data_IF_795951697044
#
_entry.id   IF_795951697044
#
_cell.length_a   1.000
_cell.length_b   1.000
_cell.length_c   1.000
_cell.angle_alpha   90.00
_cell.angle_beta   90.00
_cell.angle_gamma   90.00
#
_symmetry.space_group_name_H-M   'P 1'
#
loop_
_entity.id
_entity.type
_entity.pdbx_description
1 polymer ?
#
# COMPACT_ATOMS: atom_id res chain seq x y z
N UNK A 1 -2.59 25.77 3.58
CA UNK A 1 -1.23 25.11 3.11
C UNK A 1 -1.55 24.30 4.38
N UNK A 2 -1.96 22.93 4.39
CA UNK A 2 -2.18 22.23 5.90
C UNK A 2 -0.76 21.52 5.93
N UNK A 3 0.01 20.96 6.98
CA UNK A 3 0.80 20.56 7.44
C UNK A 3 0.75 19.80 8.83
N UNK A 4 1.08 18.67 9.36
CA UNK A 4 1.30 18.14 10.15
C UNK A 4 2.73 17.39 10.45
N UNK A 5 3.26 17.60 11.91
CA UNK A 5 4.34 17.63 12.28
C UNK A 5 4.62 15.85 13.13
N UNK A 6 5.74 15.27 12.44
CA UNK A 6 5.82 13.81 12.54
C UNK A 6 7.01 13.91 13.65
N UNK A 7 6.87 13.27 14.62
CA UNK A 7 8.52 12.92 14.91
C UNK A 7 8.75 11.83 14.62
N UNK A 8 10.14 11.74 14.77
CA UNK A 8 11.20 10.23 14.13
C UNK A 8 11.66 9.82 15.47
N UNK A 9 11.44 8.94 15.84
CA UNK A 9 12.07 8.15 17.24
C UNK A 9 13.37 7.92 16.81
N UNK A 10 14.43 7.87 18.27
CA UNK A 10 15.63 8.01 18.13
C UNK A 10 15.97 6.57 17.75
N UNK A 11 15.57 5.42 17.38
CA UNK A 11 15.59 4.13 17.07
C UNK A 11 15.77 4.08 16.16
N UNK A 12 14.37 4.79 15.46
CA UNK A 12 14.21 4.63 13.55
C UNK A 12 15.31 5.48 13.22
N UNK A 13 15.81 6.59 13.60
CA UNK A 13 16.91 7.58 12.92
C UNK A 13 18.02 7.10 13.42
N UNK A 14 18.41 5.85 14.33
CA UNK A 14 20.02 5.53 14.21
C UNK A 14 19.58 3.72 13.45
N UNK A 15 18.50 3.38 13.29
CA UNK A 15 17.68 1.96 12.59
C UNK A 15 18.69 1.61 11.11
N UNK A 16 17.49 0.83 10.46
CA UNK A 16 17.95 0.46 8.91
C UNK A 16 16.95 1.64 8.27
N UNK A 17 17.80 1.63 6.57
CA UNK A 17 16.62 2.16 6.31
C UNK A 17 15.57 1.86 6.00
N UNK A 18 15.11 0.88 5.75
CA UNK A 18 14.01 0.02 5.70
C UNK A 18 13.39 0.36 7.08
N UNK A 19 13.31 0.86 8.09
CA UNK A 19 12.48 1.27 9.54
C UNK A 19 12.42 2.89 9.14
N UNK A 20 13.69 3.49 8.83
CA UNK A 20 13.22 4.92 8.70
C UNK A 20 12.63 5.35 7.72
N UNK A 21 12.55 4.58 6.47
CA UNK A 21 11.18 4.76 5.08
C UNK A 21 10.20 4.45 5.14
N UNK A 22 9.68 3.31 5.97
CA UNK A 22 8.86 2.85 6.69
C UNK A 22 7.52 3.46 7.66
N UNK A 23 8.55 4.71 8.91
CA UNK A 23 7.81 5.26 9.04
C UNK A 23 7.97 6.43 8.37
N UNK A 24 8.25 6.84 7.52
CA UNK A 24 8.10 8.19 6.36
C UNK A 24 6.52 8.02 5.80
N UNK A 25 6.57 6.71 5.19
CA UNK A 25 5.44 6.53 4.63
C UNK A 25 4.75 6.05 5.18
N UNK A 26 4.69 5.89 6.49
CA UNK A 26 3.58 5.50 7.60
C UNK A 26 3.00 7.15 8.06
N UNK A 27 3.91 7.97 8.21
CA UNK A 27 3.30 9.55 8.40
C UNK A 27 2.12 10.11 7.26
N UNK A 28 2.74 9.77 6.10
CA UNK A 28 2.45 10.30 5.03
C UNK A 28 0.92 9.35 5.08
N UNK A 29 0.61 8.37 5.26
CA UNK A 29 -0.50 7.67 4.82
C UNK A 29 -1.62 8.22 5.93
N UNK A 30 -1.10 8.29 7.54
CA UNK A 30 -1.74 8.73 8.90
C UNK A 30 -1.65 10.70 8.13
N UNK A 31 -1.21 11.11 7.22
CA UNK A 31 -1.75 12.38 6.85
C UNK A 31 -2.78 12.22 5.70
N UNK A 32 -2.44 11.27 4.48
CA UNK A 32 -3.40 11.57 3.70
C UNK A 32 -4.59 10.77 4.11
N UNK A 33 -4.64 10.23 5.70
CA UNK A 33 -6.22 9.32 6.42
C UNK A 33 -6.60 11.21 6.70
N UNK A 34 -6.40 12.05 7.58
CA UNK A 34 -6.40 13.46 8.21
C UNK A 34 -7.07 13.83 7.19
N UNK A 35 -6.40 14.04 6.11
CA UNK A 35 -7.50 15.30 5.03
C UNK A 35 -8.22 14.73 4.18
N UNK A 36 -8.65 13.10 4.62
CA UNK A 36 -9.59 12.32 3.29
C UNK A 36 -9.37 11.97 2.38
N UNK A 37 -8.08 12.32 1.82
CA UNK A 37 -7.34 11.83 0.17
C UNK A 37 -6.79 10.27 0.31
N UNK A 38 -7.47 9.83 1.08
CA UNK A 38 -6.98 8.21 1.14
C UNK A 38 -7.74 7.64 -0.28
N UNK A 39 -6.33 6.75 -1.30
CA UNK A 39 -6.53 6.28 -1.93
C UNK A 39 -6.70 7.17 -3.84
N UNK A 40 -6.27 8.49 -3.47
CA UNK A 40 -5.84 9.16 -4.25
C UNK A 40 -4.24 9.35 -4.55
N UNK A 41 -3.71 8.97 -5.96
CA UNK A 41 -2.71 9.36 -6.30
C UNK A 41 -2.42 10.63 -6.68
N UNK A 42 -1.54 11.05 -5.48
CA UNK A 42 -0.96 12.51 -5.84
C UNK A 42 1.01 12.80 -6.17
N UNK A 43 0.80 13.85 -6.83
CA UNK A 43 2.33 14.24 -6.87
C UNK A 43 3.15 14.68 -5.41
N UNK A 44 3.93 13.66 -5.23
CA UNK A 44 4.97 14.37 -4.00
C UNK A 44 6.07 15.04 -4.41
N UNK A 45 6.73 16.30 -3.56
CA UNK A 45 7.91 16.33 -3.73
C UNK A 45 8.75 15.83 -2.09
N UNK A 46 9.89 15.75 -2.63
CA UNK A 46 10.61 15.11 -1.69
C UNK A 46 11.32 16.12 -0.87
N UNK A 47 11.63 16.96 0.05
CA UNK A 47 12.49 17.63 0.23
C UNK A 47 13.36 17.18 1.29
N UNK A 48 14.51 16.26 1.16
CA UNK A 48 15.21 15.67 1.48
C UNK A 48 16.58 16.32 2.05
N UNK A 49 16.69 17.11 3.14
CA UNK A 49 17.34 18.35 3.67
C UNK A 49 19.11 17.31 4.50
N UNK A 50 19.84 16.87 3.55
CA UNK A 50 21.14 15.36 3.53
C UNK A 50 21.89 16.52 2.57
N UNK A 51 23.45 16.14 2.63
CA UNK A 51 23.99 16.07 1.62
C UNK A 51 23.69 14.73 0.55
N UNK A 52 23.43 15.29 -0.74
CA UNK A 52 22.83 13.95 -1.73
C UNK A 52 23.94 14.46 -2.63
N UNK A 53 24.26 13.85 -3.67
CA UNK A 53 24.54 14.21 -5.47
C UNK A 53 22.97 13.59 -5.89
N UNK A 54 22.52 14.87 -6.39
CA UNK A 54 21.34 14.49 -6.90
C UNK A 54 21.78 14.74 -8.98
N UNK A 55 21.34 13.61 -9.54
CA UNK A 55 21.45 13.14 -11.05
C UNK A 55 20.02 13.63 -11.76
N UNK A 56 19.02 13.40 -10.91
CA UNK A 56 17.95 13.70 -11.78
C UNK A 56 16.69 14.38 -11.34
N UNK A 57 15.79 14.92 -11.50
CA UNK A 57 14.72 15.52 -10.37
C UNK A 57 14.36 14.19 -9.08
N UNK A 58 14.21 13.34 -9.52
CA UNK A 58 13.90 12.15 -9.01
C UNK A 58 14.49 11.06 -8.77
N UNK A 59 16.20 11.24 -8.88
CA UNK A 59 16.98 10.68 -8.31
C UNK A 59 18.05 11.26 -7.56
N UNK A 60 18.12 10.60 -6.14
CA UNK A 60 19.22 11.57 -5.53
C UNK A 60 20.25 10.45 -4.03
N UNK A 61 21.16 10.45 -4.19
CA UNK A 61 22.44 9.41 -3.91
C UNK A 61 22.58 9.94 -2.40
N UNK A 62 22.29 9.79 -1.66
CA UNK A 62 22.81 10.31 -0.37
C UNK A 62 24.05 9.89 -0.19
N UNK A 63 24.80 11.13 0.04
CA UNK A 63 26.47 10.86 0.31
C UNK A 63 26.61 10.22 1.51
N UNK A 64 26.28 11.49 2.64
CA UNK A 64 26.85 11.56 4.29
C UNK A 64 25.51 11.75 5.12
N UNK A 65 25.59 11.35 5.89
CA UNK A 65 24.39 11.70 7.18
C UNK A 65 25.09 12.62 7.89
N UNK A 66 24.11 13.45 8.43
CA UNK A 66 24.60 14.76 9.34
C UNK A 66 23.18 14.72 10.48
N UNK A 67 23.22 15.72 11.55
CA UNK A 67 22.05 16.22 12.87
C UNK A 67 22.18 14.87 13.10
N UNK A 68 22.39 14.22 13.38
CA UNK A 68 22.34 12.66 14.31
C UNK A 68 21.68 11.50 13.96
N UNK A 69 21.66 11.60 12.10
CA UNK A 69 20.99 10.37 11.73
C UNK A 69 21.72 9.46 10.99
N UNK A 70 21.88 8.21 11.30
CA UNK A 70 22.60 7.06 10.83
C UNK A 70 21.74 6.07 10.97
N UNK A 71 20.85 6.28 10.11
CA UNK A 71 20.03 4.86 9.51
C UNK A 71 21.08 3.78 8.36
N UNK A 72 21.11 2.75 8.97
CA UNK A 72 22.10 1.73 7.31
C UNK A 72 21.55 1.58 6.57
N UNK A 73 22.37 1.07 5.11
CA UNK A 73 21.71 1.19 4.32
C UNK A 73 21.36 2.38 3.47
N UNK A 74 21.36 3.78 3.65
CA UNK A 74 21.47 4.42 3.15
C UNK A 74 22.23 5.29 2.40
N UNK A 75 23.31 5.80 3.17
CA UNK A 75 24.46 6.23 2.26
C UNK A 75 25.25 5.45 1.21
N UNK A 76 25.51 6.24 0.15
CA UNK A 76 25.58 5.58 -1.36
C UNK A 76 24.35 5.38 -1.84
N UNK A 77 23.26 5.34 -1.60
CA UNK A 77 21.94 4.64 -2.08
C UNK A 77 20.86 6.11 -2.65
N UNK A 78 20.03 5.51 -3.36
CA UNK A 78 19.22 6.79 -3.97
C UNK A 78 17.94 6.96 -3.31
N UNK A 79 17.85 7.69 -2.13
CA UNK A 79 16.96 8.16 -1.43
C UNK A 79 15.16 8.16 -2.07
N UNK A 80 15.37 8.51 -3.17
CA UNK A 80 13.83 8.69 -3.73
C UNK A 80 13.70 7.14 -4.24
N UNK A 81 14.47 6.35 -4.57
CA UNK A 81 14.43 4.28 -4.33
C UNK A 81 13.88 3.83 -3.62
N UNK A 82 14.75 4.44 -2.18
CA UNK A 82 14.17 4.17 -1.09
C UNK A 82 12.73 4.23 -0.29
N UNK A 83 12.37 5.59 -0.80
CA UNK A 83 10.96 6.16 -0.89
C UNK A 83 10.19 5.19 -1.06
N UNK A 84 10.63 4.87 -2.62
CA UNK A 84 9.18 4.52 -3.63
C UNK A 84 9.42 2.92 -3.34
N UNK A 85 10.50 2.26 -2.78
CA UNK A 85 10.25 0.78 -2.23
C UNK A 85 9.63 0.51 -0.81
N UNK A 86 9.68 1.57 0.01
CA UNK A 86 8.78 1.77 1.26
C UNK A 86 7.15 1.96 1.09
N UNK A 87 6.84 2.56 -0.16
CA UNK A 87 5.67 2.64 -0.75
C UNK A 87 4.90 1.64 -1.21
N UNK A 88 6.02 0.99 -1.88
CA UNK A 88 5.20 -0.36 -2.26
C UNK A 88 5.22 -1.91 -1.24
N UNK A 89 6.51 -1.17 -0.68
CA UNK A 89 6.40 -2.45 1.05
C UNK A 89 5.04 -2.49 1.68
N UNK A 90 4.61 -1.01 1.70
CA UNK A 90 3.29 -0.76 2.29
C UNK A 90 2.27 -0.76 1.64
N UNK A 91 2.33 -1.13 0.15
CA UNK A 91 1.01 -1.39 -0.76
C UNK A 91 0.69 -2.29 -0.77
N UNK A 92 2.44 -3.27 -0.56
CA UNK A 92 2.16 -4.66 -0.67
C UNK A 92 1.69 -5.56 1.04
N UNK A 93 1.88 -4.73 1.92
CA UNK A 93 1.66 -5.00 3.34
C UNK A 93 -0.15 -4.85 3.68
N UNK A 94 -0.54 -4.07 3.08
CA UNK A 94 -1.88 -3.62 2.82
C UNK A 94 -2.30 -4.56 2.27
N UNK A 95 -1.91 -4.86 1.20
CA UNK A 95 -2.21 -6.08 0.59
C UNK A 95 -2.35 -7.37 0.86
N UNK A 96 -1.43 -7.88 1.71
CA UNK A 96 -1.22 -8.76 2.53
C UNK A 96 -2.46 -8.72 3.77
N UNK A 97 -2.92 -7.94 3.85
CA UNK A 97 -4.10 -7.44 4.50
C UNK A 97 -6.03 -7.65 4.16
N UNK A 98 -5.67 -7.14 2.74
CA UNK A 98 -6.60 -7.34 1.19
C UNK A 98 -7.01 -8.58 0.93
N UNK A 99 -8.11 -8.99 0.98
CA UNK A 99 -9.07 -10.19 0.19
C UNK A 99 -8.05 -10.09 -1.32
N UNK A 100 -8.16 -11.13 -1.92
CA UNK A 100 -8.16 -11.61 -2.94
C UNK A 100 -9.15 -11.31 -3.68
N UNK A 101 -9.16 -10.35 -4.62
CA UNK A 101 -9.93 -10.34 -5.96
C UNK A 101 -9.39 -10.09 -7.37
N UNK A 102 -10.12 -10.07 -8.09
CA UNK A 102 -9.65 -10.28 -9.59
C UNK A 102 -10.67 -9.30 -10.56
N UNK A 103 -10.07 -8.76 -11.45
CA UNK A 103 -10.91 -7.93 -12.74
C UNK A 103 -10.82 -8.79 -14.00
N UNK A 104 -11.92 -8.23 -14.73
CA UNK A 104 -11.39 -8.62 -16.82
C UNK A 104 -12.47 -7.90 -17.34
N UNK A 105 -12.04 -7.87 -18.38
CA UNK A 105 -12.66 -7.31 -19.96
C UNK A 105 -13.67 -7.86 -20.45
N UNK A 106 -15.04 -7.29 -20.10
CA UNK A 106 -16.14 -8.44 -20.76
C UNK A 106 -16.99 -7.54 -21.66
N UNK A 107 -17.57 -8.23 -22.55
CA UNK A 107 -18.77 -7.48 -23.98
C UNK A 107 -19.36 -6.67 -22.71
N UNK A 108 -19.53 -5.50 -23.60
CA UNK A 108 -20.89 -4.62 -23.14
C UNK A 108 -22.01 -5.68 -23.34
N UNK A 109 -22.76 -5.95 -24.61
CA UNK A 109 -23.60 -7.34 -24.51
C UNK A 109 -24.18 -7.82 -23.25
N UNK A 110 -23.05 -8.24 -22.16
CA UNK A 110 -23.43 -9.71 -21.41
C UNK A 110 -23.27 -8.73 -20.31
N UNK A 111 -23.71 -7.28 -19.91
CA UNK A 111 -24.13 -6.46 -18.84
C UNK A 111 -24.94 -6.19 -18.49
N UNK A 112 -26.49 -7.28 -17.98
CA UNK A 112 -27.32 -5.94 -18.24
C UNK A 112 -27.64 -5.57 -17.01
N UNK A 113 -26.93 -4.79 -16.44
CA UNK A 113 -27.06 -3.75 -15.07
C UNK A 113 -26.77 -2.26 -15.67
N UNK A 114 -26.29 -2.36 -16.90
CA UNK A 114 -25.93 -1.53 -17.53
C UNK A 114 -26.41 -0.46 -18.85
N UNK A 115 -26.73 0.42 -19.41
CA UNK A 115 -27.22 1.30 -20.73
C UNK A 115 -26.62 0.51 -21.78
N UNK A 116 -26.80 -0.08 -22.49
CA UNK A 116 -25.64 -0.26 -24.23
C UNK A 116 -24.86 -1.81 -24.49
N UNK A 117 -25.08 -1.39 -25.58
CA UNK A 117 -24.27 -3.56 -25.52
C UNK A 117 -22.86 -3.04 -26.71
N UNK A 118 -22.88 -1.82 -26.69
CA UNK A 118 -21.47 -1.91 -27.53
C UNK A 118 -19.97 -1.43 -26.86
N UNK A 119 -19.12 -2.28 -27.26
CA UNK A 119 -17.72 -2.07 -26.49
C UNK A 119 -17.74 -3.19 -25.52
N UNK A 120 -16.64 -2.29 -24.80
CA UNK A 120 -15.98 -3.45 -23.10
C UNK A 120 -15.58 -3.13 -21.63
N UNK A 121 -15.99 -3.08 -20.88
CA UNK A 121 -16.22 -2.80 -19.77
C UNK A 121 -15.36 -3.65 -18.52
N UNK A 122 -14.33 -2.88 -17.79
CA UNK A 122 -13.56 -4.11 -16.26
C UNK A 122 -15.00 -4.03 -15.69
N UNK A 123 -15.17 -5.51 -15.55
CA UNK A 123 -15.97 -5.80 -14.45
C UNK A 123 -14.84 -6.27 -13.25
N UNK A 124 -15.13 -5.81 -12.57
CA UNK A 124 -14.60 -6.23 -10.78
C UNK A 124 -15.53 -7.15 -10.32
N UNK A 125 -14.90 -8.30 -9.81
CA UNK A 125 -15.60 -9.60 -9.52
C UNK A 125 -16.36 -9.61 -8.06
N UNK A 126 -15.29 -8.81 -7.37
CA UNK A 126 -15.48 -8.93 -5.97
C UNK A 126 -15.36 -10.32 -5.38
N UNK A 127 -15.05 -11.14 -5.84
CA UNK A 127 -14.65 -12.77 -5.60
C UNK A 127 -14.57 -13.00 -4.40
N UNK A 128 -14.12 -12.50 -3.85
CA UNK A 128 -13.57 -12.74 -2.21
C UNK A 128 -15.27 -13.31 -1.49
N UNK A 129 -16.27 -12.82 -1.97
CA UNK A 129 -17.35 -13.17 -1.10
C UNK A 129 -18.11 -14.68 -1.85
N UNK A 130 -17.59 -15.21 -2.57
CA UNK A 130 -17.60 -16.63 -3.42
C UNK A 130 -17.57 -17.66 -2.33
N UNK A 131 -18.65 -18.48 -2.18
CA UNK A 131 -19.08 -19.17 -1.37
C UNK A 131 -19.54 -18.91 0.23
N UNK A 132 -19.81 -17.62 0.42
CA UNK A 132 -20.40 -17.23 1.42
C UNK A 132 -21.94 -17.81 1.75
N UNK A 133 -22.52 -18.23 0.69
CA UNK A 133 -23.85 -18.71 0.83
C UNK A 133 -23.61 -20.27 0.48
N UNK A 134 -22.85 -20.79 1.14
CA UNK A 134 -22.37 -22.62 1.50
C UNK A 134 -21.94 -23.22 -0.37
N UNK A 135 -22.33 -22.36 -1.20
CA UNK A 135 -21.66 -23.22 -2.30
C UNK A 135 -20.16 -23.64 -2.79
N UNK A 136 -19.34 -23.71 -1.36
CA UNK A 136 -18.01 -23.71 -1.36
C UNK A 136 -17.82 -25.19 0.51
N UNK A 137 -18.86 -25.62 0.78
CA UNK A 137 -19.01 -26.38 1.87
C UNK A 137 -18.99 -27.32 1.56
N UNK A 138 -18.82 -28.02 0.95
CA UNK A 138 -18.49 -29.32 0.04
C UNK A 138 -16.40 -29.76 -0.17
N UNK A 139 -15.85 -28.74 -0.05
CA UNK A 139 -14.91 -28.12 -0.46
C UNK A 139 -14.08 -27.95 0.95
N UNK A 140 -14.68 -27.40 1.76
CA UNK A 140 -14.13 -26.47 3.44
C UNK A 140 -14.27 -27.74 4.18
N UNK A 141 -12.98 -27.54 4.68
CA UNK A 141 -12.69 -28.26 5.70
C UNK A 141 -12.73 -27.65 6.62
N UNK A 142 -12.32 -28.70 8.55
CA UNK A 142 -12.64 -28.23 9.33
C UNK A 142 -11.86 -27.00 9.97
N UNK A 143 -10.55 -27.27 9.32
CA UNK A 143 -9.20 -25.85 9.34
C UNK A 143 -10.29 -24.51 9.07
N UNK A 144 -10.95 -24.54 7.64
CA UNK A 144 -11.36 -23.32 7.12
C UNK A 144 -12.42 -23.05 7.99
N UNK A 145 -13.15 -23.89 8.65
CA UNK A 145 -14.01 -23.62 9.72
C UNK A 145 -13.76 -22.82 10.90
N UNK A 146 -12.66 -23.33 11.10
CA UNK A 146 -11.96 -23.01 12.90
C UNK A 146 -11.49 -21.21 12.41
N UNK A 147 -10.87 -20.99 10.91
CA UNK A 147 -10.32 -19.89 10.76
C UNK A 147 -11.51 -18.74 10.78
N UNK A 148 -12.56 -19.55 9.57
CA UNK A 148 -13.79 -18.20 9.53
C UNK A 148 -14.51 -17.72 11.29
N UNK A 149 -14.67 -18.72 11.99
CA UNK A 149 -15.18 -18.34 13.28
C UNK A 149 -14.26 -17.59 13.61
N UNK A 150 -13.18 -17.51 14.08
CA UNK A 150 -11.92 -16.83 14.40
C UNK A 150 -11.65 -15.48 14.23
N UNK A 151 -12.47 -15.04 12.99
CA UNK A 151 -12.32 -13.80 11.55
C UNK A 151 -13.05 -12.83 12.06
N UNK A 152 -12.92 -11.80 11.88
CA UNK A 152 -13.62 -10.44 12.15
C UNK A 152 -14.93 -10.58 11.72
N UNK A 153 -15.35 -11.19 10.33
CA UNK A 153 -16.51 -11.50 9.86
C UNK A 153 -16.83 -13.46 9.48
N UNK A 154 -17.51 -13.71 10.52
CA UNK A 154 -17.67 -15.04 10.64
C UNK A 154 -18.64 -15.33 9.58
N UNK A 155 -18.63 -16.05 8.47
CA UNK A 155 -19.29 -16.74 7.05
C UNK A 155 -19.01 -15.76 5.96
N UNK A 156 -18.11 -14.86 6.06
CA UNK A 156 -17.91 -13.68 4.86
C UNK A 156 -16.40 -13.73 4.80
N UNK A 157 -16.26 -14.00 3.19
CA UNK A 157 -14.62 -13.63 2.57
C UNK A 157 -13.54 -14.37 2.95
N UNK A 158 -13.92 -15.40 3.18
CA UNK A 158 -12.85 -16.39 3.30
C UNK A 158 -12.22 -16.96 2.39
#
# INVERSE_FOLDING_TARGET
MHNKIYSIPQEVMHGTGDELFDHIVQCIADFLEYMGMKGVSLPLGFTFSFPCQQNSLDESILLKWTKGFKASGCEGEDVVMLLKEAIHRREVGEAQRTGSNACYMEEMRHIDTVEGDEGRMCINMEWGAFGDDGALDDIRTEFDQEIDMGSLNPGKQL
#
